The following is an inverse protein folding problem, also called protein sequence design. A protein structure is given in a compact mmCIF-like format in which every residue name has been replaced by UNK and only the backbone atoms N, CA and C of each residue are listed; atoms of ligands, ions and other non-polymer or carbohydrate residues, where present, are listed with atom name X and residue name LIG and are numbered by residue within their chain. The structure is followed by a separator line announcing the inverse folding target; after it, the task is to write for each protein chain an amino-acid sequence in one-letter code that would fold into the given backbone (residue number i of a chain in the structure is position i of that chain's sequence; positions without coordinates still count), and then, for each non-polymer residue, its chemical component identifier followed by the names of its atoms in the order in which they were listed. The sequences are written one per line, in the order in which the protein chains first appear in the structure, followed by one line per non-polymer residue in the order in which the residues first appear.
data_IF_595998285227
#
_entry.id   IF_595998285227
#
_cell.length_a   1.000
_cell.length_b   1.000
_cell.length_c   1.000
_cell.angle_alpha   90.00
_cell.angle_beta   90.00
_cell.angle_gamma   90.00
#
_symmetry.space_group_name_H-M   'P 1'
#
loop_
_entity.id
_entity.type
_entity.pdbx_description
1 polymer ?
#
# COMPACT_ATOMS: atom_id res chain seq x y z
N UNK A 1 36.31 -25.29 47.29
CA UNK A 1 35.00 -25.03 46.55
C UNK A 1 34.10 -24.16 46.39
N UNK A 2 34.30 -23.27 45.36
CA UNK A 2 34.04 -21.97 45.10
C UNK A 2 33.70 -21.65 43.51
N UNK A 3 34.43 -22.05 43.00
CA UNK A 3 34.55 -21.97 41.82
C UNK A 3 32.89 -22.74 40.42
N UNK A 4 32.75 -23.80 41.09
CA UNK A 4 31.23 -24.53 40.57
C UNK A 4 30.41 -23.93 40.77
N UNK A 5 29.79 -22.64 41.07
CA UNK A 5 28.41 -21.81 40.65
C UNK A 5 28.72 -20.90 39.48
N UNK A 6 29.90 -20.74 39.81
CA UNK A 6 29.99 -19.44 38.23
C UNK A 6 30.30 -20.06 36.88
N UNK A 7 31.06 -21.74 37.14
CA UNK A 7 31.03 -22.38 35.66
C UNK A 7 29.59 -22.67 35.20
N UNK A 8 28.49 -22.90 36.65
CA UNK A 8 26.93 -23.61 35.70
C UNK A 8 26.51 -22.01 35.58
N UNK A 9 26.82 -20.96 36.10
CA UNK A 9 25.99 -19.84 35.71
C UNK A 9 25.91 -19.41 34.36
N UNK A 10 27.53 -19.68 33.71
CA UNK A 10 28.18 -19.13 32.42
C UNK A 10 27.86 -20.55 31.44
N UNK A 11 27.63 -21.52 31.88
CA UNK A 11 27.31 -22.39 31.00
C UNK A 11 25.41 -22.38 30.60
N UNK A 12 24.63 -22.05 31.83
CA UNK A 12 23.49 -21.73 31.31
C UNK A 12 23.49 -20.15 30.91
N UNK A 13 24.21 -19.17 30.61
CA UNK A 13 24.06 -18.04 29.83
C UNK A 13 24.27 -17.83 28.54
N UNK A 14 25.48 -18.95 28.26
CA UNK A 14 25.40 -19.47 26.99
C UNK A 14 24.66 -20.58 25.92
N UNK A 15 23.92 -21.12 26.72
CA UNK A 15 22.74 -22.19 26.20
C UNK A 15 21.18 -21.31 26.35
N UNK A 16 20.94 -19.97 27.02
CA UNK A 16 19.70 -19.20 26.66
C UNK A 16 20.08 -18.27 25.29
N UNK A 17 20.93 -17.79 24.54
CA UNK A 17 21.16 -16.87 23.58
C UNK A 17 20.65 -17.88 22.04
N UNK A 18 20.34 -18.53 22.05
CA UNK A 18 19.99 -19.37 21.07
C UNK A 18 18.20 -19.66 20.85
N UNK A 19 17.43 -18.90 21.26
CA UNK A 19 16.01 -19.65 21.67
C UNK A 19 15.05 -18.58 20.92
N UNK A 20 15.50 -17.45 20.59
CA UNK A 20 14.24 -15.96 20.31
C UNK A 20 15.13 -15.33 19.58
N UNK A 21 15.77 -15.63 18.05
CA UNK A 21 16.14 -15.07 17.03
C UNK A 21 14.93 -14.92 15.86
N UNK A 22 14.36 -13.53 15.89
CA UNK A 22 12.89 -13.62 15.07
C UNK A 22 13.66 -14.43 13.49
N UNK A 23 13.24 -15.37 13.07
CA UNK A 23 13.31 -15.49 11.77
C UNK A 23 13.56 -14.88 10.65
N UNK A 24 14.05 -13.70 10.40
CA UNK A 24 13.68 -12.25 9.54
C UNK A 24 13.06 -12.83 8.38
N UNK A 25 13.49 -14.14 7.35
CA UNK A 25 12.92 -14.67 6.39
C UNK A 25 11.52 -14.99 6.32
N UNK A 26 11.33 -15.96 7.82
CA UNK A 26 10.25 -16.65 7.87
C UNK A 26 9.24 -15.47 8.40
N UNK A 27 9.40 -14.25 9.04
CA UNK A 27 8.65 -13.25 9.29
C UNK A 27 8.23 -12.33 8.10
N UNK A 28 9.56 -12.32 7.11
CA UNK A 28 9.04 -11.66 5.69
C UNK A 28 8.15 -12.67 5.01
N UNK A 29 7.90 -14.11 4.55
CA UNK A 29 7.34 -14.52 3.93
C UNK A 29 6.17 -14.74 4.29
N UNK A 30 6.19 -14.76 6.10
CA UNK A 30 4.20 -14.33 6.68
C UNK A 30 3.95 -13.22 5.79
N UNK A 31 4.89 -11.77 6.08
CA UNK A 31 4.11 -10.65 5.67
C UNK A 31 3.74 -10.61 3.97
N UNK A 32 4.88 -11.28 3.22
CA UNK A 32 4.20 -11.32 1.75
C UNK A 32 2.98 -12.42 1.67
N UNK A 33 3.02 -13.15 2.51
CA UNK A 33 1.51 -13.86 2.23
C UNK A 33 0.34 -13.00 2.50
N UNK A 34 0.39 -12.27 3.68
CA UNK A 34 -0.65 -11.35 4.08
C UNK A 34 -1.09 -10.69 2.73
N UNK A 35 -0.02 -9.62 2.59
CA UNK A 35 -0.01 -8.89 1.20
C UNK A 35 -0.46 -9.59 -0.42
N UNK A 36 -0.55 -10.69 -0.33
CA UNK A 36 -0.85 -11.89 -1.69
C UNK A 36 -2.90 -12.00 -1.33
N UNK A 37 -2.67 -11.63 -0.16
CA UNK A 37 -3.93 -12.38 0.12
C UNK A 37 -4.87 -10.78 0.42
N UNK A 38 -4.69 -10.09 0.42
CA UNK A 38 -5.03 -8.57 0.10
C UNK A 38 -5.12 -8.30 -1.56
N UNK A 39 -4.48 -8.39 -1.91
CA UNK A 39 -4.42 -8.20 -3.59
C UNK A 39 -5.45 -9.46 -4.14
N UNK A 40 -5.33 -10.61 -4.02
CA UNK A 40 -6.21 -11.48 -4.42
C UNK A 40 -7.26 -11.12 -3.74
N UNK A 41 -7.94 -10.73 -2.92
CA UNK A 41 -9.37 -10.46 -2.40
C UNK A 41 -9.64 -9.05 -2.87
N UNK A 42 -8.90 -7.92 -3.46
CA UNK A 42 -8.77 -7.01 -4.39
C UNK A 42 -9.20 -7.18 -5.71
N UNK A 43 -8.05 -7.71 -6.40
CA UNK A 43 -8.64 -8.42 -7.90
C UNK A 43 -10.09 -9.28 -7.76
N UNK A 44 -10.70 -9.89 -6.48
CA UNK A 44 -11.78 -10.51 -6.92
C UNK A 44 -12.96 -9.66 -6.63
N UNK A 45 -13.26 -8.46 -5.94
CA UNK A 45 -13.73 -7.23 -5.59
C UNK A 45 -13.78 -6.70 -6.86
N UNK A 46 -12.88 -6.46 -7.62
CA UNK A 46 -12.88 -5.43 -9.06
C UNK A 46 -13.36 -6.16 -9.93
N UNK A 47 -13.22 -7.91 -9.74
CA UNK A 47 -13.87 -8.63 -10.95
C UNK A 47 -15.28 -8.89 -11.01
N UNK A 48 -15.35 -8.42 -9.35
CA UNK A 48 -17.00 -9.07 -9.21
C UNK A 48 -18.03 -7.69 -9.58
N UNK A 49 -17.35 -6.43 -9.25
CA UNK A 49 -18.11 -5.53 -8.68
C UNK A 49 -18.00 -4.59 -10.37
N UNK A 50 -16.75 -4.76 -10.92
CA UNK A 50 -16.20 -3.73 -12.07
C UNK A 50 -15.96 -2.06 -11.64
N UNK A 51 -15.67 -2.19 -9.78
CA UNK A 51 -15.69 -1.01 -9.40
C UNK A 51 -14.76 -0.69 -8.33
N UNK A 52 -14.02 -0.07 -8.08
CA UNK A 52 -13.11 0.31 -7.19
C UNK A 52 -14.08 0.26 -6.01
N UNK A 53 -13.27 0.48 -4.90
CA UNK A 53 -14.71 1.06 -3.59
C UNK A 53 -14.03 2.63 -3.51
N UNK A 54 -15.36 3.07 -2.99
CA UNK A 54 -15.25 4.35 -2.68
C UNK A 54 -14.14 5.36 -2.75
N UNK A 55 -12.94 4.49 -1.26
CA UNK A 55 -11.53 4.86 -0.64
C UNK A 55 -10.69 4.52 -1.82
N UNK A 56 -11.03 3.61 -2.99
CA UNK A 56 -9.86 3.30 -3.16
C UNK A 56 -10.18 4.13 -5.20
N UNK A 57 -11.05 5.00 -5.45
CA UNK A 57 -11.45 5.58 -5.89
C UNK A 57 -10.93 6.82 -5.53
N UNK A 58 -11.13 7.32 -4.32
CA UNK A 58 -11.00 8.56 -4.22
C UNK A 58 -9.24 8.77 -4.06
N UNK A 59 -8.41 7.69 -3.81
CA UNK A 59 -7.08 7.62 -3.62
C UNK A 59 -6.49 7.68 -4.90
N UNK A 60 -7.12 7.21 -6.08
CA UNK A 60 -6.84 6.85 -7.58
C UNK A 60 -7.26 8.12 -8.05
N UNK A 61 -8.25 8.78 -8.14
CA UNK A 61 -8.35 10.05 -8.53
C UNK A 61 -7.53 11.51 -8.09
N UNK A 62 -7.59 11.36 -6.73
CA UNK A 62 -6.02 12.30 -6.31
C UNK A 62 -5.18 11.95 -6.95
N UNK A 63 -4.83 10.69 -7.21
CA UNK A 63 -3.04 10.26 -7.68
C UNK A 63 -3.18 10.95 -9.55
N UNK A 64 -4.72 10.89 -9.83
CA UNK A 64 -4.60 10.93 -11.47
C UNK A 64 -5.25 12.60 -11.29
N UNK A 65 -5.11 13.29 -10.81
CA UNK A 65 -5.27 14.53 -10.83
C UNK A 65 -6.70 14.84 -11.26
N UNK A 66 -7.87 13.98 -11.24
CA UNK A 66 -8.97 14.01 -11.40
C UNK A 66 -10.00 14.72 -10.49
N UNK A 67 -9.67 14.92 -9.35
CA UNK A 67 -10.21 15.49 -7.84
C UNK A 67 -9.51 16.17 -7.61
N UNK A 68 -9.09 17.21 -6.79
CA UNK A 68 -8.40 17.94 -6.17
C UNK A 68 -8.96 18.42 -4.68
N UNK A 69 -8.69 17.73 -3.70
CA UNK A 69 -8.33 18.52 -2.31
C UNK A 69 -8.27 19.98 -1.93
N UNK A 70 -8.80 20.66 -3.23
CA UNK A 70 -8.18 22.16 -3.28
C UNK A 70 -9.13 22.86 -2.44
N UNK A 71 -8.57 24.07 -1.55
CA UNK A 71 -9.97 24.84 -0.94
C UNK A 71 -10.36 25.91 -1.27
N UNK A 72 -10.18 25.92 -2.72
CA UNK A 72 -10.88 26.95 -4.11
C UNK A 72 -11.69 26.29 -4.33
N UNK A 73 -12.21 24.75 -4.21
CA UNK A 73 -13.52 23.99 -4.99
C UNK A 73 -12.84 23.70 -6.38
N UNK A 74 -14.08 22.99 -7.11
CA UNK A 74 -13.86 22.48 -8.39
C UNK A 74 -13.43 23.38 -9.17
N UNK A 75 -12.52 23.93 -10.17
CA UNK A 75 -12.71 25.24 -11.05
C UNK A 75 -14.27 24.84 -11.55
N UNK A 76 -14.45 26.10 -12.08
CA UNK A 76 -15.92 26.29 -12.65
C UNK A 76 -16.03 25.77 -14.14
N UNK A 77 -16.84 25.21 -14.32
CA UNK A 77 -16.99 24.56 -15.64
C UNK A 77 -16.70 25.33 -16.98
N UNK A 78 -15.81 24.54 -17.79
CA UNK A 78 -15.93 25.47 -19.09
C UNK A 78 -17.06 26.19 -19.79
N UNK A 79 -16.75 27.35 -20.16
CA UNK A 79 -17.73 27.27 -20.93
C UNK A 79 -18.06 27.12 -22.65
N UNK A 80 -19.31 26.95 -23.38
CA UNK A 80 -19.22 26.24 -24.36
C UNK A 80 -18.38 26.35 -25.20
N UNK A 81 -17.78 28.10 -25.57
CA UNK A 81 -17.04 28.49 -26.78
C UNK A 81 -15.45 28.01 -26.04
N UNK A 82 -15.23 27.77 -25.02
CA UNK A 82 -13.76 26.79 -24.42
C UNK A 82 -13.93 25.67 -24.79
N UNK A 83 -14.84 24.45 -25.01
CA UNK A 83 -15.14 23.66 -25.50
C UNK A 83 -15.51 23.34 -26.65
N UNK A 84 -15.53 24.29 -27.51
CA UNK A 84 -15.87 24.29 -28.93
C UNK A 84 -14.23 24.32 -29.91
N UNK A 85 -13.58 25.67 -28.55
CA UNK A 85 -12.28 25.62 -29.12
C UNK A 85 -11.47 24.20 -29.11
N UNK A 86 -11.50 23.37 -27.67
CA UNK A 86 -11.00 22.08 -27.05
C UNK A 86 -11.08 20.84 -27.97
N UNK A 87 -12.43 21.16 -28.77
CA UNK A 87 -12.42 19.73 -29.52
C UNK A 87 -12.62 20.56 -31.15
N UNK A 88 -12.30 21.06 -31.34
CA UNK A 88 -11.77 21.75 -33.06
C UNK A 88 -10.20 21.62 -32.74
N UNK A 89 -9.34 21.41 -31.69
CA UNK A 89 -8.06 21.46 -31.33
C UNK A 89 -7.76 19.92 -31.75
N UNK A 90 -8.40 18.81 -30.85
CA UNK A 90 -8.06 17.64 -30.75
C UNK A 90 -8.77 17.25 -32.23
N UNK A 91 -9.60 17.71 -32.85
CA UNK A 91 -9.70 17.43 -34.19
C UNK A 91 -8.50 17.85 -35.23
N UNK A 92 -7.73 18.65 -35.10
CA UNK A 92 -6.52 18.75 -36.29
C UNK A 92 -5.57 17.95 -35.94
N UNK A 93 -5.50 17.33 -34.49
CA UNK A 93 -4.71 16.43 -33.99
C UNK A 93 -4.84 14.67 -34.23
N UNK A 94 -5.30 14.66 -35.61
CA UNK A 94 -5.60 13.38 -35.92
C UNK A 94 -5.20 13.63 -37.86
#
# INVERSE_FOLDING_TARGET
MKFLPRALLFACALLGVGCAMPNAKRDADDQQRRLMDDTDERKARLQARGTLSPQEYEAMALKMGWTTKSKDGLPAAPTTEELEKRVKAAGTNR
#
